data_IF_749819944797
#
_entry.id   IF_749819944797
#
_cell.length_a   1.000
_cell.length_b   1.000
_cell.length_c   1.000
_cell.angle_alpha   90.00
_cell.angle_beta   90.00
_cell.angle_gamma   90.00
#
_symmetry.space_group_name_H-M   'P 1'
#
loop_
_entity.id
_entity.type
_entity.pdbx_description
1 polymer ?
#
# COMPACT_ATOMS: atom_id res chain seq x y z
N UNK A 1 19.89 -4.43 7.39
CA UNK A 1 21.51 -4.45 7.75
C UNK A 1 21.33 -5.57 6.60
N UNK A 2 22.52 -5.34 5.52
CA UNK A 2 22.63 -6.18 4.33
C UNK A 2 23.98 -6.31 4.34
N UNK A 3 25.05 -8.13 3.46
CA UNK A 3 25.87 -7.74 3.82
C UNK A 3 26.50 -8.77 2.07
N UNK A 4 27.70 -8.13 1.81
CA UNK A 4 28.36 -8.89 0.84
C UNK A 4 29.47 -9.09 0.54
N UNK A 5 30.23 -10.13 0.51
CA UNK A 5 31.51 -10.77 0.36
C UNK A 5 32.34 -10.62 -0.81
N UNK A 6 33.34 -10.18 -1.15
CA UNK A 6 34.53 -10.41 -1.92
C UNK A 6 35.56 -11.28 -1.80
N UNK A 7 35.93 -12.21 -2.11
CA UNK A 7 37.10 -12.93 -1.95
C UNK A 7 38.20 -12.68 -2.94
N UNK A 8 39.47 -12.70 -1.84
CA UNK A 8 40.58 -11.99 -2.74
C UNK A 8 41.52 -13.06 -1.59
N UNK A 9 42.13 -14.15 -2.11
CA UNK A 9 42.59 -15.08 -0.98
C UNK A 9 43.67 -14.66 -0.85
N UNK A 10 44.69 -14.38 0.42
CA UNK A 10 43.78 -15.84 1.45
C UNK A 10 42.77 -14.55 2.37
N UNK A 11 42.51 -13.32 1.66
CA UNK A 11 41.76 -12.42 2.59
C UNK A 11 40.32 -12.76 1.91
N UNK A 12 38.75 -12.44 2.81
CA UNK A 12 37.85 -11.95 1.98
C UNK A 12 37.30 -10.51 2.81
N UNK A 13 36.99 -9.81 1.93
CA UNK A 13 36.50 -8.48 2.34
C UNK A 13 34.92 -8.27 2.47
N UNK A 14 34.39 -8.35 3.64
CA UNK A 14 32.98 -8.28 3.69
C UNK A 14 32.30 -6.66 3.66
N UNK A 15 31.67 -6.34 2.79
CA UNK A 15 30.98 -5.04 3.00
C UNK A 15 29.63 -5.03 3.27
N UNK A 16 29.57 -4.13 3.95
CA UNK A 16 28.12 -4.13 5.00
C UNK A 16 27.23 -2.81 5.00
N UNK A 17 26.05 -2.84 5.17
CA UNK A 17 24.87 -1.92 4.66
C UNK A 17 23.99 -1.56 5.68
N UNK A 18 23.82 -0.57 6.20
CA UNK A 18 23.31 -0.61 7.19
C UNK A 18 21.90 1.24 7.07
N UNK A 19 20.88 0.78 7.00
CA UNK A 19 19.96 1.89 6.26
C UNK A 19 18.72 1.99 7.04
N UNK A 20 18.47 3.32 6.75
CA UNK A 20 17.16 3.32 7.58
C UNK A 20 16.52 4.69 6.13
N UNK A 21 15.31 4.00 5.19
CA UNK A 21 14.96 5.32 4.25
C UNK A 21 13.89 6.19 4.87
N UNK A 22 13.75 6.11 6.31
CA UNK A 22 12.60 6.50 7.20
C UNK A 22 12.99 7.70 8.17
N UNK A 23 13.98 7.39 8.80
CA UNK A 23 15.03 8.46 9.70
C UNK A 23 16.25 7.75 9.25
N UNK A 24 16.97 9.14 10.35
CA UNK A 24 18.29 8.91 10.27
C UNK A 24 19.10 7.62 11.45
N UNK A 25 20.16 6.76 11.01
CA UNK A 25 21.16 5.75 11.57
C UNK A 25 21.21 5.89 13.42
N UNK A 26 20.70 5.15 13.73
CA UNK A 26 20.59 5.40 14.97
C UNK A 26 22.54 5.06 15.89
N UNK A 27 22.93 5.77 16.50
CA UNK A 27 24.72 6.00 16.83
C UNK A 27 24.87 4.95 17.41
N UNK A 28 26.18 4.53 16.95
CA UNK A 28 27.05 3.40 17.45
C UNK A 28 27.23 3.66 19.36
N UNK A 29 27.18 3.01 19.73
CA UNK A 29 27.44 3.31 21.26
C UNK A 29 28.63 3.41 21.61
N UNK A 30 29.28 4.22 23.10
CA UNK A 30 30.56 4.67 23.19
C UNK A 30 31.90 3.79 23.25
N UNK A 31 31.65 2.80 23.30
CA UNK A 31 32.30 1.34 23.38
C UNK A 31 33.46 1.29 21.71
N UNK A 32 32.66 1.86 20.73
CA UNK A 32 33.03 1.74 19.56
C UNK A 32 34.05 3.00 19.20
N UNK A 33 35.49 2.98 19.05
CA UNK A 33 36.03 4.09 18.48
C UNK A 33 35.51 5.13 17.63
N UNK A 34 35.39 6.21 17.69
CA UNK A 34 34.82 6.94 16.34
C UNK A 34 35.15 6.95 15.17
N UNK A 35 36.24 6.60 14.92
CA UNK A 35 36.85 6.64 13.37
C UNK A 35 36.09 5.13 12.86
N UNK A 36 35.63 4.62 13.73
CA UNK A 36 35.02 3.68 13.23
C UNK A 36 33.50 3.12 13.12
N UNK A 37 32.65 4.55 13.87
CA UNK A 37 31.03 4.82 13.66
C UNK A 37 30.66 5.51 12.72
N UNK A 38 29.48 5.02 12.02
CA UNK A 38 28.93 6.20 10.71
C UNK A 38 28.61 6.82 11.12
N UNK A 39 29.26 8.22 10.25
CA UNK A 39 28.53 9.65 10.53
C UNK A 39 27.29 9.97 11.19
N UNK A 40 27.42 11.03 12.21
CA UNK A 40 25.75 10.89 12.78
C UNK A 40 24.38 11.47 11.59
N UNK A 41 24.70 11.78 10.74
CA UNK A 41 23.46 12.54 10.00
C UNK A 41 23.23 11.17 8.52
N UNK A 42 23.99 9.93 8.86
CA UNK A 42 24.02 8.72 7.86
C UNK A 42 22.18 8.25 7.88
N UNK A 43 21.71 8.26 6.71
CA UNK A 43 20.38 7.57 6.46
C UNK A 43 21.13 6.34 5.70
N UNK A 44 22.32 5.79 5.02
CA UNK A 44 22.74 4.46 4.74
C UNK A 44 24.13 5.00 4.92
N UNK A 45 24.71 4.00 5.67
CA UNK A 45 25.84 4.01 5.94
C UNK A 45 26.57 2.19 5.42
N UNK A 46 27.59 2.83 5.23
CA UNK A 46 28.71 1.67 4.07
C UNK A 46 29.70 1.64 5.81
N UNK A 47 30.20 0.06 5.60
CA UNK A 47 31.36 -0.60 6.48
C UNK A 47 32.20 -1.57 5.88
N UNK A 48 32.98 -1.73 6.11
CA UNK A 48 34.41 -2.74 5.02
C UNK A 48 34.86 -2.80 5.91
N UNK A 49 34.69 -4.45 6.11
CA UNK A 49 35.64 -5.37 7.05
C UNK A 49 37.07 -6.08 5.92
N UNK A 50 37.94 -5.91 6.33
CA UNK A 50 38.79 -7.03 5.45
C UNK A 50 39.23 -8.27 6.87
N UNK A 51 38.79 -9.80 6.14
CA UNK A 51 38.89 -10.60 7.00
C UNK A 51 39.90 -11.54 7.19
N UNK A 52 41.04 -11.74 7.51
CA UNK A 52 42.18 -12.54 7.02
C UNK A 52 42.29 -14.27 8.35
N UNK A 53 41.67 -15.11 7.73
CA UNK A 53 41.96 -16.44 9.18
C UNK A 53 42.10 -16.16 10.31
N UNK A 54 43.26 -16.59 10.43
CA UNK A 54 43.82 -16.31 12.15
C UNK A 54 44.44 -15.08 12.57
N UNK A 55 43.71 -13.65 12.02
CA UNK A 55 44.21 -12.49 12.22
C UNK A 55 42.85 -11.41 12.50
N UNK A 56 42.83 -10.63 13.41
CA UNK A 56 41.79 -10.14 13.84
C UNK A 56 40.83 -9.12 12.44
N UNK A 57 39.82 -9.26 12.41
CA UNK A 57 39.14 -8.16 11.25
C UNK A 57 39.55 -6.96 11.25
N UNK A 58 39.80 -6.53 10.49
CA UNK A 58 40.49 -4.82 10.40
C UNK A 58 39.32 -4.04 9.40
N UNK A 59 38.75 -3.19 10.14
CA UNK A 59 37.19 -2.48 9.64
C UNK A 59 38.13 -0.84 8.68
N UNK A 60 38.20 -1.36 7.44
CA UNK A 60 39.23 -0.76 6.62
C UNK A 60 38.68 0.70 5.89
N UNK A 61 37.02 0.86 6.38
CA UNK A 61 36.12 1.62 5.51
C UNK A 61 34.96 1.94 6.51
N UNK A 62 34.63 3.20 6.76
CA UNK A 62 33.26 3.17 7.20
C UNK A 62 32.61 5.04 6.75
N UNK A 63 32.03 5.15 6.13
CA UNK A 63 31.46 6.14 5.53
C UNK A 63 29.88 6.43 5.06
N UNK A 64 29.22 7.68 5.15
CA UNK A 64 27.58 7.64 5.18
C UNK A 64 27.19 7.62 3.35
N UNK A 65 26.52 6.78 3.19
CA UNK A 65 26.80 6.82 1.31
C UNK A 65 25.42 7.28 1.07
N UNK A 66 24.25 7.49 2.06
CA UNK A 66 22.97 8.73 1.80
C UNK A 66 23.23 9.44 3.23
N UNK A 67 23.16 10.58 3.05
CA UNK A 67 23.62 11.54 4.42
C UNK A 67 24.55 12.60 4.55
N UNK A 68 24.56 13.67 4.48
CA UNK A 68 26.04 14.34 5.04
C UNK A 68 25.27 15.35 6.08
N UNK A 69 26.24 16.53 6.42
CA UNK A 69 26.12 17.44 7.14
C UNK A 69 25.85 18.40 6.90
N UNK A 70 25.10 18.40 5.42
CA UNK A 70 24.17 18.88 5.10
C UNK A 70 23.56 18.68 4.71
N UNK A 71 22.03 18.49 5.84
CA UNK A 71 21.25 17.57 5.47
C UNK A 71 19.95 18.35 4.92
N UNK A 72 20.37 17.63 3.60
CA UNK A 72 19.65 17.69 2.92
C UNK A 72 18.29 16.43 2.69
N UNK A 73 17.03 16.63 2.93
CA UNK A 73 16.01 15.66 2.63
C UNK A 73 16.02 14.60 1.20
N UNK A 74 15.88 13.37 1.87
CA UNK A 74 15.77 12.23 0.24
C UNK A 74 15.09 13.16 -0.36
N UNK A 75 14.78 12.87 -1.72
CA UNK A 75 13.98 13.07 -2.89
C UNK A 75 12.85 11.37 -2.96
N UNK A 76 12.48 11.65 -3.34
CA UNK A 76 11.73 10.75 -3.62
C UNK A 76 10.81 10.66 -5.14
N UNK A 77 11.03 10.06 -6.24
CA UNK A 77 10.54 10.12 -7.69
C UNK A 77 9.61 8.93 -8.02
N UNK A 78 8.35 9.11 -8.27
CA UNK A 78 7.54 7.98 -9.20
C UNK A 78 7.47 8.38 -10.40
N UNK A 79 8.06 6.90 -10.95
CA UNK A 79 8.32 6.64 -11.99
C UNK A 79 7.04 5.57 -12.62
N UNK A 80 6.34 6.74 -13.98
CA UNK A 80 5.13 6.52 -14.60
C UNK A 80 5.69 6.04 -15.99
N UNK A 81 4.85 4.82 -16.26
CA UNK A 81 4.62 4.54 -17.80
C UNK A 81 3.03 4.50 -18.28
N UNK A 82 3.27 5.89 -18.60
CA UNK A 82 2.11 7.10 -19.26
C UNK A 82 0.80 6.89 -18.03
N UNK A 83 -0.31 6.81 -18.17
CA UNK A 83 -1.57 6.80 -17.54
C UNK A 83 -1.20 6.01 -16.44
N UNK A 84 -0.74 4.69 -16.03
CA UNK A 84 -0.70 4.14 -15.56
C UNK A 84 -0.25 4.77 -13.93
N UNK A 85 -0.49 3.83 -12.72
CA UNK A 85 -0.18 4.47 -11.46
C UNK A 85 1.21 3.89 -11.17
N UNK A 86 2.10 4.86 -10.50
CA UNK A 86 3.49 4.51 -10.93
C UNK A 86 3.81 3.09 -10.05
N UNK A 87 4.38 2.17 -10.18
CA UNK A 87 4.38 0.92 -9.74
C UNK A 87 5.79 0.55 -9.11
N UNK A 88 6.82 1.57 -9.41
CA UNK A 88 8.28 2.05 -8.90
C UNK A 88 8.80 3.35 -8.65
N UNK A 89 9.40 3.15 -7.02
CA UNK A 89 9.35 4.52 -6.27
C UNK A 89 10.85 4.41 -6.56
N UNK A 90 11.63 5.91 -6.61
CA UNK A 90 13.35 5.93 -6.14
C UNK A 90 13.34 6.95 -5.46
N UNK A 91 13.85 6.49 -4.38
CA UNK A 91 14.45 7.20 -3.20
C UNK A 91 15.94 7.40 -3.66
N UNK A 92 16.00 8.93 -3.77
CA UNK A 92 17.96 9.26 -3.83
C UNK A 92 18.13 10.31 -2.79
N UNK A 93 19.29 10.03 -2.44
CA UNK A 93 20.17 10.91 -1.72
C UNK A 93 21.43 10.60 -1.58
N UNK A 94 22.36 12.07 -1.63
CA UNK A 94 23.64 12.33 -1.85
C UNK A 94 24.61 11.77 -0.58
N UNK A 95 25.57 11.85 -0.45
CA UNK A 95 26.20 11.03 1.08
C UNK A 95 27.46 12.00 0.73
N UNK A 96 28.74 10.77 1.69
CA UNK A 96 29.67 11.41 1.80
C UNK A 96 30.74 11.70 0.36
N UNK A 97 31.44 13.00 0.66
CA UNK A 97 32.30 13.10 -1.00
C UNK A 97 33.76 12.43 -0.46
N UNK A 98 33.90 11.55 -1.24
CA UNK A 98 34.99 10.01 -1.18
C UNK A 98 36.11 10.67 -2.19
N UNK A 99 37.32 11.37 -2.17
CA UNK A 99 38.09 11.20 -3.25
C UNK A 99 37.40 11.88 -4.73
N UNK A 100 37.10 13.10 -4.32
CA UNK A 100 36.23 13.77 -5.33
C UNK A 100 35.07 13.45 -5.76
N UNK A 101 34.63 11.91 -5.51
CA UNK A 101 33.44 11.20 -5.91
C UNK A 101 32.24 11.61 -4.61
N UNK A 102 31.30 11.88 -5.14
CA UNK A 102 29.98 11.92 -4.40
C UNK A 102 29.28 10.94 -4.28
N UNK A 103 29.33 10.19 -3.32
CA UNK A 103 27.89 8.94 -3.18
C UNK A 103 27.17 9.17 -2.76
N UNK A 104 26.59 8.53 -3.09
CA UNK A 104 24.76 8.35 -3.35
C UNK A 104 24.07 7.08 -3.49
N UNK A 105 22.72 7.24 -2.79
CA UNK A 105 22.39 5.82 -2.61
C UNK A 105 21.24 6.04 -3.88
N UNK A 106 20.10 5.17 -4.13
CA UNK A 106 19.21 4.82 -5.32
C UNK A 106 18.70 3.72 -4.85
N UNK A 107 17.51 3.75 -4.21
CA UNK A 107 16.49 2.58 -3.73
C UNK A 107 15.09 2.17 -4.53
N UNK A 108 15.30 1.69 -5.55
CA UNK A 108 14.38 1.39 -6.13
C UNK A 108 13.30 -0.01 -5.10
N UNK A 109 12.30 1.03 -4.79
CA UNK A 109 10.81 0.32 -4.11
C UNK A 109 9.98 0.23 -4.99
N UNK A 110 9.79 -1.49 -5.00
CA UNK A 110 8.53 -2.07 -6.08
C UNK A 110 7.51 -2.74 -5.07
N UNK A 111 6.10 -2.01 -5.78
CA UNK A 111 5.18 -2.80 -5.16
C UNK A 111 5.08 -4.09 -5.15
N UNK A 112 4.84 -4.75 -4.48
CA UNK A 112 4.48 -5.87 -3.43
C UNK A 112 3.70 -6.74 -2.90
N UNK A 113 2.45 -6.86 -3.09
CA UNK A 113 1.14 -7.17 -1.91
C UNK A 113 1.60 -8.14 -1.28
N UNK A 114 2.35 -9.30 -1.78
CA UNK A 114 2.44 -10.29 -0.96
C UNK A 114 4.33 -10.17 0.20
N UNK A 115 5.05 -9.16 -0.61
CA UNK A 115 6.47 -8.98 0.66
C UNK A 115 5.85 -8.87 1.88
N UNK A 116 7.09 -8.86 2.62
CA UNK A 116 6.88 -8.21 3.96
C UNK A 116 7.35 -7.02 4.02
N UNK A 117 6.38 -6.20 5.10
CA UNK A 117 7.80 -4.96 5.18
C UNK A 117 8.92 -5.36 5.79
N UNK A 118 9.19 -6.82 6.71
CA UNK A 118 10.49 -6.87 7.24
C UNK A 118 11.61 -7.54 5.99
N UNK A 119 11.13 -7.75 5.38
CA UNK A 119 12.30 -8.56 4.35
C UNK A 119 13.19 -7.12 3.77
N UNK A 120 14.51 -7.73 3.77
CA UNK A 120 15.56 -6.99 3.45
C UNK A 120 15.61 -6.36 1.84
N UNK A 121 16.32 -5.20 1.61
CA UNK A 121 16.22 -4.99 0.14
C UNK A 121 18.04 -5.92 -0.03
N UNK A 122 17.49 -6.44 -1.79
CA UNK A 122 18.66 -6.42 -2.48
C UNK A 122 19.79 -5.56 -3.21
N UNK A 123 21.21 -5.62 -2.91
CA UNK A 123 22.06 -5.06 -3.08
C UNK A 123 22.45 -5.33 -4.55
N UNK A 124 22.33 -4.35 -5.35
CA UNK A 124 21.81 -4.67 -7.45
C UNK A 124 23.83 -4.65 -6.96
N UNK A 125 24.00 -3.27 -6.86
CA UNK A 125 25.90 -3.14 -7.12
C UNK A 125 26.51 -1.46 -6.48
N UNK A 126 27.46 -1.33 -6.23
CA UNK A 126 27.85 -0.01 -5.49
C UNK A 126 29.05 0.35 -6.94
N UNK A 127 28.83 1.46 -7.66
CA UNK A 127 29.55 1.70 -8.84
C UNK A 127 29.54 3.17 -9.08
N UNK A 128 30.78 3.56 -9.30
CA UNK A 128 30.79 5.15 -9.10
C UNK A 128 30.33 6.15 -8.51
N UNK A 129 30.57 5.45 -7.13
CA UNK A 129 29.68 5.99 -6.18
C UNK A 129 28.31 6.24 -5.85
N UNK A 130 27.67 5.37 -6.64
CA UNK A 130 26.09 4.96 -6.63
C UNK A 130 25.81 3.78 -6.04
N UNK A 131 25.01 4.19 -4.66
CA UNK A 131 24.14 2.46 -4.32
C UNK A 131 23.15 2.27 -4.88
N UNK A 132 23.24 0.99 -5.28
CA UNK A 132 21.72 0.62 -6.38
C UNK A 132 21.22 -0.15 -5.22
N UNK A 133 20.31 -0.48 -5.05
CA UNK A 133 18.80 -1.38 -4.06
C UNK A 133 17.95 -1.53 -4.92
N UNK A 134 17.47 -2.37 -4.90
CA UNK A 134 15.85 -2.81 -4.91
C UNK A 134 15.21 -3.74 -3.49
N UNK A 135 14.05 -2.62 -3.60
CA UNK A 135 13.24 -3.44 -1.97
C UNK A 135 11.53 -3.51 -2.37
N UNK A 136 11.67 -4.84 -2.35
CA UNK A 136 10.12 -5.36 -2.78
C UNK A 136 9.38 -4.98 -1.49
N UNK A 137 8.33 -3.82 -1.14
CA UNK A 137 7.58 -3.71 -0.14
C UNK A 137 6.02 -3.56 -0.31
N UNK A 138 4.77 -3.93 0.24
CA UNK A 138 3.64 -3.56 0.43
C UNK A 138 3.26 -2.00 0.31
N UNK A 139 4.23 -1.11 1.12
CA UNK A 139 3.97 0.23 1.51
C UNK A 139 4.47 0.66 0.12
N UNK A 140 5.19 0.66 -0.84
CA UNK A 140 5.13 0.99 -2.31
C UNK A 140 3.70 0.71 -2.99
N UNK A 141 2.88 -0.03 -3.04
CA UNK A 141 1.46 -0.17 -3.66
C UNK A 141 0.34 0.72 -2.77
N UNK A 142 1.19 2.15 -2.18
CA UNK A 142 0.13 3.24 -1.49
C UNK A 142 -0.65 3.97 -2.56
N UNK A 143 -0.05 3.86 -3.47
CA UNK A 143 -0.29 5.05 -4.96
C UNK A 143 -1.60 3.81 -6.04
N UNK A 144 -1.90 2.61 -5.60
CA UNK A 144 -2.89 1.76 -6.05
C UNK A 144 -4.10 2.08 -5.28
N UNK A 145 -3.95 2.68 -4.11
CA UNK A 145 -5.44 2.86 -3.38
C UNK A 145 -6.07 4.65 -3.29
N UNK A 146 -4.89 5.27 -3.84
CA UNK A 146 -5.20 6.71 -4.31
C UNK A 146 -6.17 6.65 -5.27
N UNK A 147 -7.52 6.66 -5.68
CA UNK A 147 -8.42 7.85 -4.97
C UNK A 147 -8.92 7.61 -3.53
N UNK A 148 -8.08 8.22 -2.68
CA UNK A 148 -8.80 8.26 -1.28
C UNK A 148 -7.91 8.81 -0.15
N UNK A 149 -7.09 9.89 -0.26
CA UNK A 149 -6.40 10.00 0.77
C UNK A 149 -7.66 9.96 2.08
N UNK A 150 -6.79 9.45 3.58
CA UNK A 150 -8.00 9.41 4.70
C UNK A 150 -6.76 9.57 5.18
N UNK A 151 -5.72 10.21 5.55
CA UNK A 151 -4.80 10.16 7.02
C UNK A 151 -5.73 9.02 8.59
N UNK A 152 -4.46 8.00 8.32
CA UNK A 152 -5.12 7.38 9.73
C UNK A 152 -3.67 7.38 10.53
N UNK A 153 -3.70 8.68 11.44
CA UNK A 153 -2.68 8.56 12.96
C UNK A 153 -2.54 6.97 13.48
N UNK A 154 -1.29 6.57 13.86
CA UNK A 154 -1.46 5.73 14.68
C UNK A 154 -1.94 5.97 16.26
N UNK A 155 -3.00 5.33 16.86
CA UNK A 155 -2.64 4.97 18.46
C UNK A 155 -2.45 3.73 18.79
N UNK A 156 -1.56 3.93 19.55
CA UNK A 156 -0.80 2.55 20.32
C UNK A 156 -1.76 1.80 20.67
N UNK A 157 -1.96 0.66 21.21
CA UNK A 157 -2.58 0.01 22.12
C UNK A 157 -3.09 -1.67 22.00
N UNK A 158 -2.00 -2.06 23.13
CA UNK A 158 -1.62 -3.78 22.87
C UNK A 158 -3.10 -4.65 23.35
N UNK A 159 -3.68 -5.77 22.48
CA UNK A 159 -4.41 -6.60 23.09
C UNK A 159 -4.27 -7.83 22.56
N UNK A 160 -4.18 -9.05 22.24
CA UNK A 160 -4.22 -10.55 21.41
C UNK A 160 -5.40 -10.58 22.41
N UNK A 161 -6.47 -12.09 21.86
CA UNK A 161 -7.18 -12.10 20.28
C UNK A 161 -8.34 -13.43 20.62
N UNK A 162 -9.15 -13.05 19.98
CA UNK A 162 -10.15 -14.18 20.08
C UNK A 162 -10.94 -14.04 18.49
N UNK A 163 -11.24 -15.40 17.81
CA UNK A 163 -11.85 -15.93 16.81
C UNK A 163 -12.81 -15.12 16.62
N UNK A 164 -13.37 -14.89 15.08
CA UNK A 164 -14.62 -14.45 14.38
C UNK A 164 -14.41 -14.53 12.97
N UNK A 165 -14.55 -15.35 12.07
CA UNK A 165 -14.64 -15.75 10.71
C UNK A 165 -16.11 -15.02 10.56
N UNK A 166 -15.92 -13.97 9.55
CA UNK A 166 -16.74 -13.28 8.59
C UNK A 166 -16.07 -12.86 7.33
N UNK A 167 -16.22 -13.55 6.17
CA UNK A 167 -16.03 -13.82 4.66
C UNK A 167 -16.58 -12.44 4.89
N UNK A 168 -16.28 -11.44 4.79
CA UNK A 168 -16.49 -10.32 4.09
C UNK A 168 -16.17 -10.38 2.64
N UNK A 169 -17.22 -10.06 1.77
CA UNK A 169 -16.67 -10.43 0.26
C UNK A 169 -17.17 -8.64 -0.12
N UNK A 170 -16.10 -8.73 -0.12
CA UNK A 170 -15.59 -6.91 -0.64
C UNK A 170 -16.10 -6.26 -2.05
N UNK A 171 -17.20 -6.60 -2.54
CA UNK A 171 -17.29 -6.36 -3.90
C UNK A 171 -18.23 -5.26 -3.97
N UNK A 172 -18.44 -4.08 -3.48
CA UNK A 172 -19.32 -3.48 -3.97
C UNK A 172 -19.28 -2.12 -4.34
N UNK A 173 -17.95 -2.44 -5.30
CA UNK A 173 -18.19 -0.34 -6.08
C UNK A 173 -19.21 0.28 -7.06
N UNK A 174 -19.13 0.84 -6.73
CA UNK A 174 -20.69 0.89 -8.32
C UNK A 174 -22.11 1.08 -8.04
N UNK A 175 -22.44 -0.48 -7.64
CA UNK A 175 -23.79 -0.76 -7.74
C UNK A 175 -24.38 -0.14 -6.28
N UNK A 176 -24.12 -0.70 -5.06
CA UNK A 176 -24.27 -0.01 -3.47
C UNK A 176 -24.69 1.39 -3.76
N UNK A 177 -23.67 2.35 -3.90
CA UNK A 177 -24.19 3.43 -4.05
C UNK A 177 -24.92 3.51 -4.65
N UNK A 178 -25.32 3.46 -5.48
CA UNK A 178 -26.68 4.13 -6.23
C UNK A 178 -28.19 3.22 -5.45
N UNK A 179 -27.82 1.87 -5.06
CA UNK A 179 -29.23 1.63 -4.60
C UNK A 179 -29.80 1.69 -2.92
N UNK A 180 -28.35 2.42 -2.53
CA UNK A 180 -28.01 3.27 -1.39
C UNK A 180 -29.14 4.27 -1.47
N UNK A 181 -29.02 4.97 -2.35
CA UNK A 181 -29.34 6.78 -2.60
C UNK A 181 -30.99 6.13 -2.45
N UNK A 182 -31.12 5.48 -3.46
CA UNK A 182 -32.51 4.99 -4.39
C UNK A 182 -33.46 4.82 -2.81
N UNK A 183 -32.60 3.68 -1.92
CA UNK A 183 -33.15 3.61 -0.26
C UNK A 183 -33.50 4.09 0.57
N UNK A 184 -32.59 5.56 0.22
CA UNK A 184 -32.27 6.83 1.13
C UNK A 184 -33.85 7.50 0.93
N UNK A 185 -34.02 7.99 -0.70
CA UNK A 185 -35.08 8.72 -1.12
C UNK A 185 -36.10 8.24 -1.14
N UNK A 186 -36.20 6.67 -1.55
CA UNK A 186 -37.64 5.90 -1.09
C UNK A 186 -37.92 6.14 0.38
N UNK A 187 -37.29 6.39 1.58
CA UNK A 187 -37.45 6.14 3.35
C UNK A 187 -37.63 7.79 3.11
N UNK A 188 -37.34 8.94 2.75
CA UNK A 188 -37.79 10.17 2.60
C UNK A 188 -39.32 10.07 1.96
N UNK A 189 -39.90 9.75 1.10
CA UNK A 189 -40.41 9.65 0.19
C UNK A 189 -42.06 8.81 0.71
N UNK A 190 -41.73 7.83 1.77
CA UNK A 190 -42.41 6.94 3.06
C UNK A 190 -42.56 8.19 4.32
N UNK A 191 -41.85 8.92 4.82
CA UNK A 191 -42.00 9.78 5.65
C UNK A 191 -42.72 10.68 5.43
N UNK A 192 -42.36 12.04 4.63
CA UNK A 192 -43.68 12.74 4.04
C UNK A 192 -44.47 12.69 3.19
N UNK A 193 -45.12 11.70 2.51
CA UNK A 193 -46.19 11.20 2.29
C UNK A 193 -47.33 10.36 3.35
N UNK A 194 -46.13 9.59 4.59
CA UNK A 194 -46.92 9.24 5.61
C UNK A 194 -47.69 10.74 6.82
N UNK A 195 -46.59 11.79 6.68
CA UNK A 195 -46.30 13.09 7.51
C UNK A 195 -47.61 13.89 7.17
N UNK A 196 -47.75 13.80 5.61
CA UNK A 196 -48.70 14.65 4.91
C UNK A 196 -50.00 14.14 5.18
N UNK A 197 -50.15 13.14 5.18
CA UNK A 197 -51.89 11.69 5.28
C UNK A 197 -51.75 12.11 6.54
N UNK A 198 -51.26 12.24 7.33
CA UNK A 198 -51.35 12.24 8.73
C UNK A 198 -51.76 13.49 9.41
N UNK A 199 -51.55 14.49 8.50
CA UNK A 199 -51.27 15.69 9.51
C UNK A 199 -52.90 16.12 8.46
N UNK A 200 -52.55 16.26 7.43
CA UNK A 200 -53.64 17.06 6.38
C UNK A 200 -55.06 16.61 6.22
N UNK A 201 -54.48 15.64 6.17
CA UNK A 201 -55.73 14.39 6.02
C UNK A 201 -56.49 13.23 7.09
N UNK A 202 -55.95 13.59 8.22
CA UNK A 202 -56.34 12.65 9.02
C UNK A 202 -56.90 10.94 9.33
N UNK A 203 -56.14 10.53 8.27
CA UNK A 203 -56.69 9.17 8.10
C UNK A 203 -56.14 8.52 9.04
N UNK A 204 -56.21 7.50 9.76
CA UNK A 204 -55.75 6.32 10.36
C UNK A 204 -55.75 4.91 10.33
N UNK A 205 -54.96 4.41 10.03
CA UNK A 205 -55.01 2.80 9.43
C UNK A 205 -54.13 2.52 8.37
N UNK A 206 -54.17 1.66 7.53
CA UNK A 206 -53.05 0.87 6.32
C UNK A 206 -53.14 1.73 5.43
N UNK A 207 -54.19 2.67 4.91
CA UNK A 207 -54.33 3.55 4.05
C UNK A 207 -53.27 4.80 3.90
N UNK A 208 -52.69 4.80 5.47
CA UNK A 208 -51.24 5.61 5.43
C UNK A 208 -49.98 6.13 4.31
N UNK A 209 -49.96 4.78 4.04
CA UNK A 209 -48.82 4.73 3.12
C UNK A 209 -49.37 4.89 1.75
N UNK A 210 -48.63 6.21 0.91
CA UNK A 210 -48.50 6.51 -0.14
C UNK A 210 -48.55 5.52 -1.32
N UNK A 211 -49.66 5.79 -2.33
CA UNK A 211 -49.64 4.70 -3.58
C UNK A 211 -49.92 3.35 -3.12
N UNK A 212 -50.69 2.91 -2.61
CA UNK A 212 -50.69 1.23 -1.61
C UNK A 212 -51.32 0.53 -2.70
N UNK A 213 -51.80 1.01 -3.53
CA UNK A 213 -52.38 -0.07 -4.82
C UNK A 213 -50.88 -0.07 -5.28
N UNK A 214 -50.08 -0.13 -5.92
CA UNK A 214 -48.97 -0.09 -6.81
C UNK A 214 -48.17 -0.74 -5.76
N UNK A 215 -48.01 -0.32 -4.55
CA UNK A 215 -46.73 -1.52 -3.54
C UNK A 215 -47.56 -2.56 -3.51
N UNK A 216 -48.57 -2.75 -3.56
CA UNK A 216 -49.38 -4.27 -3.54
C UNK A 216 -49.54 -5.31 -4.62
N UNK A 217 -48.98 -4.75 -5.70
CA UNK A 217 -48.50 -5.43 -7.10
C UNK A 217 -47.27 -5.17 -7.28
N UNK A 218 -46.45 -4.45 -6.68
CA UNK A 218 -45.24 -4.63 -7.11
C UNK A 218 -44.11 -5.87 -6.72
N UNK A 219 -44.71 -6.54 -5.66
CA UNK A 219 -43.44 -7.99 -5.90
C UNK A 219 -44.15 -9.10 -6.78
N UNK A 220 -45.68 -8.97 -7.64
CA UNK A 220 -46.02 -9.82 -8.69
C UNK A 220 -45.33 -9.47 -9.80
N UNK A 221 -45.19 -7.57 -9.72
CA UNK A 221 -44.32 -7.22 -11.12
C UNK A 221 -42.81 -7.68 -10.86
N UNK A 222 -41.99 -7.57 -9.77
CA UNK A 222 -40.98 -7.99 -10.03
C UNK A 222 -40.84 -9.49 -9.79
N UNK A 223 -41.61 -10.30 -9.86
CA UNK A 223 -41.94 -11.81 -10.14
C UNK A 223 -41.56 -12.30 -11.55
N UNK A 224 -42.85 -11.43 -12.56
CA UNK A 224 -42.37 -11.55 -13.43
C UNK A 224 -40.94 -10.59 -14.30
N UNK A 225 -40.86 -9.93 -13.81
CA UNK A 225 -39.55 -9.20 -14.11
C UNK A 225 -38.44 -10.03 -14.22
N UNK A 226 -38.14 -10.88 -13.19
CA UNK A 226 -37.72 -12.21 -12.78
C UNK A 226 -37.38 -13.24 -13.09
N UNK A 227 -38.81 -13.72 -13.77
CA UNK A 227 -38.66 -15.02 -14.77
C UNK A 227 -38.78 -14.35 -16.55
N UNK A 228 -38.81 -13.35 -16.19
CA UNK A 228 -38.44 -13.12 -18.00
C UNK A 228 -37.06 -12.85 -18.08
N UNK A 229 -35.75 -12.16 -17.06
CA UNK A 229 -34.80 -12.35 -17.00
C UNK A 229 -33.88 -13.44 -16.69
N UNK A 230 -35.22 -14.59 -16.08
CA UNK A 230 -34.09 -16.05 -16.21
C UNK A 230 -34.41 -16.45 -17.19
N UNK A 231 -35.47 -16.43 -18.01
CA UNK A 231 -35.95 -17.24 -19.43
C UNK A 231 -34.75 -16.40 -20.08
N UNK A 232 -34.48 -15.25 -20.25
CA UNK A 232 -33.55 -14.60 -21.35
C UNK A 232 -32.09 -14.79 -21.30
N UNK A 233 -31.60 -15.32 -19.64
CA UNK A 233 -30.45 -15.70 -19.50
C UNK A 233 -30.02 -16.80 -18.95
N UNK A 234 -31.11 -17.96 -18.76
CA UNK A 234 -31.20 -19.34 -18.22
C UNK A 234 -31.19 -19.93 -20.41
N UNK A 235 -31.26 -19.44 -21.01
CA UNK A 235 -31.35 -19.72 -22.46
C UNK A 235 -31.98 -20.95 -23.14
N UNK A 236 -33.12 -21.08 -22.61
CA UNK A 236 -34.54 -21.98 -22.96
C UNK A 236 -34.88 -21.44 -24.63
N UNK A 237 -34.17 -22.06 -25.52
CA UNK A 237 -34.53 -21.96 -26.77
C UNK A 237 -36.42 -22.32 -27.02
N UNK A 238 -36.94 -21.19 -27.25
CA UNK A 238 -38.28 -21.69 -27.56
C UNK A 238 -38.10 -21.74 -28.80
N UNK A 239 -38.48 -23.51 -29.06
CA UNK A 239 -38.65 -23.56 -30.33
C UNK A 239 -40.29 -22.89 -31.30
N UNK A 240 -39.60 -22.63 -32.72
CA UNK A 240 -40.46 -22.19 -33.23
C UNK A 240 -41.65 -22.29 -33.48
N UNK A 241 -42.59 -20.96 -33.73
CA UNK A 241 -43.65 -21.21 -34.52
C UNK A 241 -43.93 -21.33 -36.38
N UNK A 242 -44.22 -22.59 -37.01
CA UNK A 242 -44.43 -22.21 -38.21
C UNK A 242 -45.73 -22.30 -38.66
N UNK A 243 -45.85 -21.26 -39.51
CA UNK A 243 -47.25 -21.40 -39.92
C UNK A 243 -47.65 -22.28 -40.79
N UNK A 244 -48.75 -22.91 -40.96
CA UNK A 244 -49.67 -23.60 -41.81
C UNK A 244 -50.89 -23.11 -41.68
#
# INVERSE_FOLDING_TARGET
>A
MLETNATTPPTVTGTKYTINPCALLTPEPDSVPKIDRCPEAAWVCRSVTNYKDSVDPRLIEVNAVAGSKKADAPVVEARTSGNQPPSEFHWKMDGAQVDKTVWSTDIKFICSKSAKNSDLPKVLDFKDGVLSLEWAVPAACALDDTSGGGDKKPEDGDKKPEDGDKNTAGGSGFFSSLLTVLVVVFMLYLVVGVMYRFLVVRTTGLDLIPNMAFWREFPYLVSDFAQHIWDIVGGRRRGGYSVV
#
